data_IF_738234212723
#
_entry.id   IF_738234212723
#
_cell.length_a   1.000
_cell.length_b   1.000
_cell.length_c   1.000
_cell.angle_alpha   90.00
_cell.angle_beta   90.00
_cell.angle_gamma   90.00
#
_symmetry.space_group_name_H-M   'P 1'
#
loop_
_entity.id
_entity.type
_entity.pdbx_description
1 polymer ?
#
# COMPACT_ATOMS: atom_id res chain seq x y z
N UNK A 1 26.16 8.52 -15.01
CA UNK A 1 25.21 7.64 -15.40
C UNK A 1 24.47 6.42 -14.16
N UNK A 2 24.57 6.65 -13.43
CA UNK A 2 23.98 5.97 -12.25
C UNK A 2 23.16 6.81 -10.70
N UNK A 3 23.10 8.12 -11.63
CA UNK A 3 22.69 9.31 -10.49
C UNK A 3 20.90 9.43 -11.61
N UNK A 4 20.75 9.55 -13.00
CA UNK A 4 19.53 9.67 -13.74
C UNK A 4 18.77 9.07 -13.25
N UNK A 5 18.70 7.38 -13.40
CA UNK A 5 18.17 6.63 -13.20
C UNK A 5 17.70 6.10 -11.43
N UNK A 6 18.23 6.72 -10.44
CA UNK A 6 18.08 6.74 -9.24
C UNK A 6 17.42 8.88 -8.84
N UNK A 7 17.32 9.21 -9.57
CA UNK A 7 16.36 10.74 -9.72
C UNK A 7 14.93 10.55 -9.81
N UNK A 8 15.09 9.46 -11.40
CA UNK A 8 13.71 9.20 -12.25
C UNK A 8 13.26 8.26 -10.96
N UNK A 9 13.50 7.02 -10.48
CA UNK A 9 13.07 6.35 -9.20
C UNK A 9 12.27 7.31 -7.70
N UNK A 10 13.15 8.52 -7.63
CA UNK A 10 12.32 8.80 -6.72
C UNK A 10 11.68 10.06 -6.97
N UNK A 11 11.55 10.65 -8.09
CA UNK A 11 10.79 11.39 -8.73
C UNK A 11 9.46 10.72 -8.96
N UNK A 12 9.51 9.50 -9.30
CA UNK A 12 7.99 8.82 -9.63
C UNK A 12 7.36 7.82 -8.74
N UNK A 13 8.35 7.32 -7.31
CA UNK A 13 7.89 7.41 -6.15
C UNK A 13 6.85 8.77 -5.86
N UNK A 14 7.75 9.71 -5.44
CA UNK A 14 6.80 11.25 -5.17
C UNK A 14 6.25 11.22 -5.92
N UNK A 15 5.66 11.41 -7.11
CA UNK A 15 4.70 12.05 -7.42
C UNK A 15 3.13 10.51 -7.43
N UNK A 16 3.63 9.18 -7.01
CA UNK A 16 3.03 8.19 -6.72
C UNK A 16 2.17 8.67 -5.34
N UNK A 17 3.22 8.60 -4.60
CA UNK A 17 2.90 8.87 -3.23
C UNK A 17 2.10 10.54 -2.98
N UNK A 18 2.35 11.14 -3.75
CA UNK A 18 1.48 12.40 -4.07
C UNK A 18 0.12 12.24 -4.59
N UNK A 19 0.06 11.20 -5.62
CA UNK A 19 -1.46 10.93 -6.15
C UNK A 19 -1.94 10.69 -4.82
N UNK A 20 -1.28 9.25 -4.42
CA UNK A 20 -2.36 8.41 -3.36
C UNK A 20 -2.55 9.37 -2.17
N UNK A 21 -1.66 10.35 -1.59
CA UNK A 21 -2.15 11.41 -0.58
C UNK A 21 -3.47 12.40 -0.97
N UNK A 22 -3.53 12.41 -2.43
CA UNK A 22 -5.47 12.79 -3.03
C UNK A 22 -5.95 11.77 -3.10
N UNK A 23 -5.85 10.53 -3.19
CA UNK A 23 -7.37 9.73 -3.96
C UNK A 23 -7.43 8.72 -2.24
N UNK A 24 -6.39 8.56 -1.47
CA UNK A 24 -6.27 7.77 -0.61
C UNK A 24 -5.19 8.34 1.20
N UNK A 25 -5.33 9.24 1.51
CA UNK A 25 -4.71 9.28 2.09
C UNK A 25 -4.59 8.87 3.42
N UNK A 26 -5.93 8.29 3.75
CA UNK A 26 -5.87 7.47 5.40
C UNK A 26 -4.74 5.45 4.96
N UNK A 27 -4.61 5.69 3.98
CA UNK A 27 -3.49 4.61 3.63
C UNK A 27 -2.41 4.40 4.23
N UNK A 28 -1.93 6.15 4.66
CA UNK A 28 -0.54 6.27 5.31
C UNK A 28 -1.12 5.58 7.02
N UNK A 29 -1.95 6.17 7.65
CA UNK A 29 -2.06 5.58 9.21
C UNK A 29 -2.26 4.08 9.30
N UNK A 30 -2.48 3.24 7.94
CA UNK A 30 -2.52 2.13 8.54
C UNK A 30 -1.25 1.36 8.64
N UNK A 31 -0.19 2.18 7.89
CA UNK A 31 1.42 1.90 8.86
C UNK A 31 1.64 2.56 9.53
N UNK A 32 1.99 1.88 10.48
CA UNK A 32 3.19 2.72 11.31
C UNK A 32 4.76 2.81 10.73
N UNK A 33 4.48 2.66 9.43
CA UNK A 33 6.15 3.03 8.65
C UNK A 33 5.66 2.91 7.18
N UNK A 34 5.58 4.44 6.86
CA UNK A 34 4.88 4.84 4.97
C UNK A 34 5.77 4.51 4.55
N UNK A 35 7.32 4.15 4.47
CA UNK A 35 8.25 4.09 3.64
C UNK A 35 8.77 2.61 3.83
N UNK A 36 8.14 1.60 4.09
CA UNK A 36 8.39 0.43 4.07
C UNK A 36 7.86 -0.15 2.84
N UNK A 37 8.91 -1.70 2.24
CA UNK A 37 8.75 -2.56 1.30
C UNK A 37 7.15 -2.98 1.48
N UNK A 38 6.56 -2.98 2.69
CA UNK A 38 5.22 -3.45 2.77
C UNK A 38 4.15 -2.31 2.40
N UNK A 39 4.31 -1.10 2.39
CA UNK A 39 3.73 -0.47 2.23
C UNK A 39 3.48 -0.01 0.40
N UNK A 40 4.53 0.15 0.03
CA UNK A 40 4.52 0.02 -1.64
C UNK A 40 4.04 -0.95 -1.94
N UNK A 41 4.04 -2.25 -1.42
CA UNK A 41 3.38 -3.73 -1.97
C UNK A 41 1.74 -3.23 -2.08
N UNK A 42 1.43 -2.78 -0.81
CA UNK A 42 0.08 -2.54 -0.72
C UNK A 42 -0.63 -1.56 -1.59
N UNK A 43 0.36 -0.23 -1.31
CA UNK A 43 0.05 0.91 -2.48
C UNK A 43 -0.41 0.70 -4.12
N UNK A 44 0.51 -0.10 -4.28
CA UNK A 44 1.02 -0.70 -5.72
C UNK A 44 -0.49 -2.05 -6.23
N UNK A 45 -1.06 -2.58 -4.99
CA UNK A 45 -1.90 -3.57 -5.14
C UNK A 45 -3.36 -3.20 -5.16
N UNK A 46 -3.63 -2.15 -4.33
CA UNK A 46 -4.64 -0.89 -4.14
C UNK A 46 -4.68 0.27 -4.43
N UNK A 47 -4.20 1.10 -5.45
CA UNK A 47 -3.74 2.40 -5.88
C UNK A 47 -5.11 3.03 -5.14
N UNK A 48 -5.88 2.77 -5.41
CA UNK A 48 -8.08 3.46 -5.52
C UNK A 48 -8.75 2.56 -4.24
N UNK A 49 -9.45 3.20 -3.96
CA UNK A 49 -10.32 2.46 -2.60
C UNK A 49 -11.39 1.42 -3.68
N UNK A 50 -11.78 1.91 -4.55
CA UNK A 50 -12.81 0.84 -5.74
C UNK A 50 -12.53 -0.16 -5.82
N UNK A 51 -11.17 -0.19 -5.97
CA UNK A 51 -10.43 -1.83 -5.93
C UNK A 51 -10.07 -2.82 -5.00
N UNK A 52 -9.70 -1.84 -3.44
CA UNK A 52 -10.03 -2.64 -2.61
C UNK A 52 -11.50 -2.98 -2.42
N UNK A 53 -12.68 -2.71 -2.64
CA UNK A 53 -14.10 -2.65 -2.55
C UNK A 53 -14.71 -4.09 -3.46
N UNK A 54 -13.83 -3.99 -4.51
CA UNK A 54 -14.21 -5.00 -5.69
C UNK A 54 -13.48 -6.21 -5.42
N UNK A 55 -12.36 -6.30 -4.33
CA UNK A 55 -11.15 -6.90 -4.18
C UNK A 55 -12.41 -8.29 -2.75
N UNK A 56 -11.96 -9.10 -3.15
CA UNK A 56 -12.43 -10.00 -1.08
C UNK A 56 -11.76 -10.32 -0.75
N UNK A 57 -12.55 -10.27 0.54
CA UNK A 57 -11.60 -9.83 2.12
C UNK A 57 -10.25 -10.86 2.18
N UNK A 58 -11.09 -11.82 1.82
CA UNK A 58 -10.24 -13.50 1.74
C UNK A 58 -8.57 -12.96 1.10
N UNK A 59 -9.14 -12.59 -0.28
CA UNK A 59 -7.79 -12.49 -0.89
C UNK A 59 -6.91 -11.42 -0.55
N UNK A 60 -7.76 -10.32 -0.32
CA UNK A 60 -6.58 -8.81 0.37
C UNK A 60 -5.80 -9.26 1.65
N UNK A 61 -6.68 -10.49 2.33
CA UNK A 61 -5.84 -11.30 3.49
C UNK A 61 -4.90 -11.86 3.27
N UNK A 62 -4.70 -12.34 1.70
CA UNK A 62 -3.68 -13.85 1.19
C UNK A 62 -2.82 -12.92 0.85
N UNK A 63 -2.92 -12.01 0.05
CA UNK A 63 -2.15 -11.11 -0.30
C UNK A 63 -1.49 -10.84 0.46
N UNK A 64 -1.91 -10.14 1.60
CA UNK A 64 -1.35 -9.24 2.83
C UNK A 64 -0.46 -10.38 3.61
N UNK A 65 -0.65 -11.69 3.78
CA UNK A 65 0.42 -12.84 4.73
C UNK A 65 0.90 -13.03 3.61
N UNK A 66 1.30 -13.11 2.36
CA UNK A 66 2.55 -12.88 1.42
C UNK A 66 3.48 -11.95 1.55
N UNK A 67 3.51 -11.18 2.07
CA UNK A 67 4.12 -9.98 2.49
C UNK A 67 5.13 -10.44 4.25
N UNK A 68 6.57 -10.16 3.77
CA UNK A 68 7.20 -10.42 4.39
C UNK A 68 7.24 -9.52 6.09
N UNK A 69 7.07 -10.27 7.46
CA UNK A 69 6.47 -9.06 8.41
C UNK A 69 5.07 -9.27 8.88
N UNK A 70 4.22 -9.73 8.30
CA UNK A 70 3.00 -9.40 8.26
C UNK A 70 2.14 -10.63 8.83
N UNK A 71 1.73 -11.30 10.08
CA UNK A 71 1.08 -12.03 10.82
C UNK A 71 -0.07 -11.86 10.56
N UNK A 72 -1.08 -13.03 10.48
CA UNK A 72 -2.35 -13.58 10.38
C UNK A 72 -3.09 -12.08 11.59
N UNK A 73 -3.04 -11.89 12.27
CA UNK A 73 -3.76 -10.91 13.19
C UNK A 73 -3.54 -9.84 12.36
N UNK A 74 -2.41 -9.23 11.96
CA UNK A 74 -1.99 -7.80 11.17
C UNK A 74 -2.98 -7.73 9.81
N UNK A 75 -2.61 -9.20 9.37
CA UNK A 75 -3.32 -9.02 7.75
C UNK A 75 -4.64 -8.94 8.10
N UNK A 76 -5.35 -9.23 8.49
CA UNK A 76 -7.07 -9.30 9.18
C UNK A 76 -6.90 -7.67 9.38
N UNK A 77 -6.41 -6.89 10.36
CA UNK A 77 -6.59 -5.43 11.18
C UNK A 77 -6.44 -5.07 9.87
N UNK A 78 -5.19 -4.94 8.99
CA UNK A 78 -4.82 -4.39 7.82
C UNK A 78 -6.01 -3.92 6.50
N UNK A 79 -6.77 -5.58 6.30
CA UNK A 79 -7.36 -5.81 5.41
C UNK A 79 -9.35 -5.23 6.04
N UNK A 80 -9.30 -5.61 7.16
CA UNK A 80 -10.72 -4.77 7.74
C UNK A 80 -10.10 -3.37 7.80
N UNK A 81 -9.36 -2.47 8.11
CA UNK A 81 -9.02 -0.76 7.82
C UNK A 81 -8.98 -0.84 6.63
N UNK A 82 -8.95 -1.06 5.13
CA UNK A 82 -8.47 -0.73 3.90
C UNK A 82 -10.30 -0.73 3.62
N UNK A 83 -10.73 -2.23 3.99
CA UNK A 83 -12.63 -2.02 3.29
C UNK A 83 -13.03 -1.15 3.86
N UNK A 84 -13.11 -0.46 5.20
CA UNK A 84 -13.74 0.66 6.13
C UNK A 84 -13.11 2.24 5.92
N UNK A 85 -12.20 2.26 5.11
CA UNK A 85 -11.93 3.85 4.02
C UNK A 85 -13.16 3.83 3.31
#
# INVERSE_FOLDING_TARGET
>A
IYEQASHDLITNRNRLHKAIQLTFPEIEHLMVNPRGKNYWSIVLRFPHPDIVLETKEADIIDFLKGLTGIGKKRANDIAQSLIRL
#
